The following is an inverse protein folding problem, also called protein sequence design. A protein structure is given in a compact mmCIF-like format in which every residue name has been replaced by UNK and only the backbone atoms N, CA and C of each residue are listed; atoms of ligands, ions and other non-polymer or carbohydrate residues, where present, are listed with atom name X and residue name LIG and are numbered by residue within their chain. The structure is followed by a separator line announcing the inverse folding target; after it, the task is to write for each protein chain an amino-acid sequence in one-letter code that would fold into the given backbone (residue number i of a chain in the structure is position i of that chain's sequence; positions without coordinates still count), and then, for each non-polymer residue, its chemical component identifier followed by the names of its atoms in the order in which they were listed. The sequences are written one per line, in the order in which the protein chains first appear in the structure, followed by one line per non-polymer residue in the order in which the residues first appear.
data_IF_998553827501
#
_entry.id   IF_998553827501
#
_cell.length_a   1.000
_cell.length_b   1.000
_cell.length_c   1.000
_cell.angle_alpha   90.00
_cell.angle_beta   90.00
_cell.angle_gamma   90.00
#
_symmetry.space_group_name_H-M   'P 1'
#
loop_
_entity.id
_entity.type
_entity.pdbx_description
1 polymer ?
#
# COMPACT_ATOMS: atom_id res chain seq x y z
N UNK A 1 23.38 -10.84 -63.22
CA UNK A 1 23.33 -11.98 -62.52
C UNK A 1 23.28 -11.26 -60.84
N UNK A 2 22.21 -11.74 -59.88
CA UNK A 2 21.83 -11.16 -58.81
C UNK A 2 22.98 -12.18 -58.03
N UNK A 3 23.66 -11.49 -57.20
CA UNK A 3 23.80 -12.10 -55.87
C UNK A 3 22.73 -12.49 -54.93
N UNK A 4 22.71 -13.62 -54.57
CA UNK A 4 21.61 -13.97 -53.53
C UNK A 4 22.57 -13.92 -52.71
N UNK A 5 22.20 -12.97 -51.30
CA UNK A 5 22.47 -12.54 -50.35
C UNK A 5 22.44 -14.21 -49.06
N UNK A 6 23.21 -14.29 -49.12
CA UNK A 6 23.08 -15.51 -47.86
C UNK A 6 23.14 -15.20 -46.40
N UNK A 7 21.43 -15.24 -45.88
CA UNK A 7 21.16 -15.07 -45.11
C UNK A 7 21.99 -15.92 -43.84
N UNK A 8 22.82 -15.60 -43.00
CA UNK A 8 23.77 -16.81 -41.97
C UNK A 8 22.52 -16.99 -40.72
N UNK A 9 22.24 -18.09 -40.80
CA UNK A 9 20.78 -19.22 -39.71
C UNK A 9 21.83 -18.58 -38.51
N UNK A 10 21.28 -18.35 -37.40
CA UNK A 10 21.87 -18.71 -35.86
C UNK A 10 22.54 -20.38 -36.22
N UNK A 11 23.52 -20.74 -34.89
CA UNK A 11 24.11 -21.66 -34.90
C UNK A 11 22.87 -22.25 -33.26
N UNK A 12 22.96 -23.80 -33.17
CA UNK A 12 22.52 -24.61 -32.01
C UNK A 12 23.35 -23.90 -30.56
N UNK A 13 24.66 -23.66 -30.88
CA UNK A 13 25.52 -23.19 -29.91
C UNK A 13 25.09 -21.95 -29.16
N UNK A 14 25.23 -20.86 -30.32
CA UNK A 14 25.12 -19.82 -30.37
C UNK A 14 23.40 -19.50 -29.14
N UNK A 15 22.67 -20.01 -29.58
CA UNK A 15 21.14 -20.35 -29.03
C UNK A 15 21.72 -20.76 -27.34
N UNK A 16 22.45 -22.00 -27.50
CA UNK A 16 22.39 -22.39 -26.01
C UNK A 16 23.45 -21.35 -25.24
N UNK A 17 24.41 -20.81 -25.48
CA UNK A 17 25.35 -19.89 -24.90
C UNK A 17 24.09 -18.75 -24.33
N UNK A 18 23.17 -18.26 -25.43
CA UNK A 18 22.49 -17.43 -24.76
C UNK A 18 21.68 -17.41 -23.63
N UNK A 19 20.31 -18.33 -24.06
CA UNK A 19 19.75 -19.91 -22.42
C UNK A 19 20.54 -19.79 -21.50
N UNK A 20 21.80 -19.94 -21.44
CA UNK A 20 22.71 -20.66 -20.30
C UNK A 20 23.18 -19.10 -19.55
N UNK A 21 23.46 -18.10 -20.04
CA UNK A 21 24.07 -17.11 -19.40
C UNK A 21 22.44 -16.05 -19.02
N UNK A 22 21.45 -16.27 -19.54
CA UNK A 22 20.02 -15.79 -19.01
C UNK A 22 19.99 -16.55 -17.92
N UNK A 23 19.99 -17.68 -18.18
CA UNK A 23 19.47 -18.08 -16.85
C UNK A 23 20.51 -17.96 -15.66
N UNK A 24 21.58 -17.69 -15.62
CA UNK A 24 22.56 -17.62 -14.55
C UNK A 24 22.31 -15.99 -14.41
N UNK A 25 22.05 -14.91 -14.94
CA UNK A 25 21.35 -14.09 -14.71
C UNK A 25 20.12 -13.55 -13.75
N UNK A 26 19.03 -14.55 -14.66
CA UNK A 26 17.37 -14.63 -13.91
C UNK A 26 18.02 -14.74 -12.35
N UNK A 27 18.48 -15.59 -11.88
CA UNK A 27 18.97 -16.42 -10.53
C UNK A 27 19.50 -15.11 -9.69
N UNK A 28 19.85 -14.02 -10.25
CA UNK A 28 19.96 -12.82 -9.46
C UNK A 28 19.38 -11.67 -9.63
N UNK A 29 18.17 -11.77 -10.91
CA UNK A 29 17.66 -10.50 -11.04
C UNK A 29 16.10 -10.72 -9.91
N UNK A 30 15.85 -12.12 -10.24
CA UNK A 30 14.44 -12.52 -9.14
C UNK A 30 14.30 -11.88 -7.77
N UNK A 31 15.38 -12.65 -6.90
CA UNK A 31 15.68 -11.87 -5.47
C UNK A 31 15.45 -10.59 -5.51
N UNK A 32 16.10 -9.88 -6.07
CA UNK A 32 16.20 -8.22 -6.15
C UNK A 32 14.95 -7.45 -6.83
N UNK A 33 14.40 -7.91 -7.35
CA UNK A 33 12.83 -7.99 -7.73
C UNK A 33 11.98 -8.09 -6.85
N UNK A 34 11.80 -8.94 -5.94
CA UNK A 34 10.93 -9.34 -5.06
C UNK A 34 11.13 -8.28 -3.81
N UNK A 35 12.30 -8.05 -3.48
CA UNK A 35 12.71 -7.08 -2.29
C UNK A 35 11.94 -6.20 -2.53
N UNK A 36 12.31 -5.01 -3.95
CA UNK A 36 11.94 -3.42 -4.30
C UNK A 36 10.39 -4.10 -3.84
N UNK A 37 10.18 -4.65 -4.45
CA UNK A 37 8.57 -4.65 -4.42
C UNK A 37 7.85 -4.74 -3.26
N UNK A 38 8.14 -5.25 -2.35
CA UNK A 38 8.34 -5.52 -1.02
C UNK A 38 8.30 -4.02 -0.27
N UNK A 39 9.38 -3.43 -0.72
CA UNK A 39 9.82 -2.34 0.21
C UNK A 39 9.23 -0.95 -0.84
N UNK A 40 8.90 -0.99 -2.08
CA UNK A 40 7.89 -0.09 -2.26
C UNK A 40 6.17 -0.34 -2.04
N UNK A 41 5.50 -1.42 -1.44
CA UNK A 41 4.52 -1.61 -0.63
C UNK A 41 4.47 -1.36 0.48
N UNK A 42 5.55 -0.92 1.02
CA UNK A 42 5.77 -1.00 2.80
C UNK A 42 5.78 0.85 2.97
N UNK A 43 6.39 1.34 1.66
CA UNK A 43 6.73 3.16 1.82
C UNK A 43 5.68 3.15 1.47
N UNK A 44 4.74 3.12 0.67
CA UNK A 44 3.20 3.13 -0.04
C UNK A 44 2.29 3.21 1.01
N UNK A 45 2.36 2.17 1.77
CA UNK A 45 1.11 2.31 3.18
C UNK A 45 1.57 2.89 4.02
N UNK A 46 2.92 3.33 4.36
CA UNK A 46 3.37 4.32 5.42
C UNK A 46 3.06 5.70 4.95
N UNK A 47 3.27 5.61 3.68
CA UNK A 47 2.93 7.57 3.16
C UNK A 47 1.20 7.81 3.20
N UNK A 48 0.90 6.57 3.02
CA UNK A 48 -0.92 6.41 3.11
C UNK A 48 -1.63 6.83 3.73
N UNK A 49 -0.78 5.86 5.37
CA UNK A 49 -0.78 6.07 6.53
C UNK A 49 -0.61 7.27 7.26
N UNK A 50 0.22 8.54 6.82
CA UNK A 50 0.79 9.35 7.34
C UNK A 50 -0.17 10.48 6.75
N UNK A 51 -1.05 10.52 5.35
CA UNK A 51 -1.87 11.00 4.62
C UNK A 51 -2.90 10.95 5.65
N UNK A 52 -3.31 9.49 6.12
CA UNK A 52 -4.47 9.83 6.99
C UNK A 52 -4.40 10.28 8.13
N UNK A 53 -3.82 10.23 8.81
CA UNK A 53 -3.53 10.79 10.39
C UNK A 53 -3.38 12.29 10.24
N UNK A 54 -2.64 12.52 8.73
CA UNK A 54 -3.14 14.24 9.36
C UNK A 54 -4.29 14.43 9.21
N UNK A 55 -4.71 13.89 7.98
CA UNK A 55 -6.29 14.41 7.78
C UNK A 55 -7.20 14.23 8.90
N UNK A 56 -7.34 13.23 9.33
CA UNK A 56 -7.57 12.95 11.06
C UNK A 56 -7.56 13.91 11.86
N UNK A 57 -6.14 14.42 12.05
CA UNK A 57 -5.52 15.44 13.10
C UNK A 57 -6.16 17.16 12.67
N UNK A 58 -6.36 17.44 11.36
CA UNK A 58 -6.75 18.80 10.63
C UNK A 58 -8.08 18.56 10.94
N UNK A 59 -8.64 17.63 11.20
CA UNK A 59 -10.21 17.76 11.41
C UNK A 59 -10.71 17.73 12.52
N UNK A 60 -10.02 16.81 13.77
CA UNK A 60 -10.04 17.03 15.19
C UNK A 60 -9.73 18.78 15.21
N UNK A 61 -8.33 19.24 14.68
CA UNK A 61 -8.19 20.89 14.89
C UNK A 61 -9.21 21.82 14.96
N UNK A 62 -9.75 21.52 13.19
CA UNK A 62 -10.54 22.25 12.93
C UNK A 62 -12.03 22.41 13.51
N UNK A 63 -12.85 21.04 13.97
CA UNK A 63 -13.92 21.25 15.42
C UNK A 63 -13.47 21.61 16.67
N UNK A 64 -12.02 22.01 16.85
CA UNK A 64 -11.42 23.20 18.07
C UNK A 64 -11.93 24.42 17.95
N UNK A 65 -12.11 25.01 16.36
CA UNK A 65 -11.94 26.26 16.11
C UNK A 65 -13.53 26.98 16.08
N UNK A 66 -13.87 28.33 16.08
CA UNK A 66 -15.43 28.83 16.07
C UNK A 66 -15.78 27.81 15.25
N UNK A 67 -15.37 28.08 13.64
CA UNK A 67 -15.94 27.57 12.87
C UNK A 67 -16.27 26.29 12.57
N UNK A 68 -15.53 25.37 13.27
CA UNK A 68 -15.73 23.87 13.93
C UNK A 68 -17.01 23.27 14.58
N UNK A 69 -17.49 24.19 15.81
CA UNK A 69 -18.39 24.33 16.64
C UNK A 69 -17.64 24.00 17.86
N UNK A 70 -16.19 24.59 18.17
CA UNK A 70 -15.91 24.94 19.52
C UNK A 70 -15.94 23.75 20.55
N UNK A 71 -15.75 22.49 19.48
CA UNK A 71 -16.25 21.37 20.20
C UNK A 71 -14.63 20.05 19.54
N UNK A 72 -13.45 20.17 20.47
CA UNK A 72 -12.78 18.94 19.40
C UNK A 72 -13.02 18.08 19.71
N UNK A 73 -13.57 17.37 18.92
CA UNK A 73 -13.78 15.46 18.31
C UNK A 73 -13.56 15.32 17.11
N UNK A 74 -13.11 13.63 17.28
CA UNK A 74 -12.11 12.88 16.19
C UNK A 74 -13.52 12.71 15.29
N UNK A 75 -13.03 12.20 14.23
CA UNK A 75 -14.40 12.02 13.12
C UNK A 75 -14.97 10.84 13.54
N UNK A 76 -15.97 10.59 13.05
CA UNK A 76 -16.97 9.41 13.21
C UNK A 76 -16.43 8.41 12.10
N UNK A 77 -16.47 7.06 12.14
CA UNK A 77 -16.27 6.45 11.26
C UNK A 77 -17.27 6.61 9.21
N UNK A 78 -18.03 6.95 9.66
CA UNK A 78 -18.75 7.71 8.56
C UNK A 78 -17.78 9.11 7.68
N UNK A 79 -18.10 9.63 8.75
CA UNK A 79 -17.14 11.08 7.91
C UNK A 79 -15.89 10.86 7.64
N UNK A 80 -14.93 9.46 7.85
CA UNK A 80 -13.57 9.29 7.53
C UNK A 80 -14.04 8.65 6.13
N UNK A 81 -14.99 7.91 5.81
CA UNK A 81 -15.14 7.49 4.34
C UNK A 81 -16.22 7.67 3.54
N UNK A 82 -16.70 9.35 4.17
CA UNK A 82 -17.76 10.18 3.29
C UNK A 82 -17.34 10.19 2.35
N UNK A 83 -15.90 10.03 1.73
CA UNK A 83 -14.98 11.03 0.71
C UNK A 83 -14.60 12.28 1.04
N UNK A 84 -15.16 13.55 1.56
CA UNK A 84 -15.45 14.43 1.21
C UNK A 84 -15.30 15.65 2.68
N UNK A 85 -15.48 15.14 4.42
CA UNK A 85 -15.30 15.98 5.07
C UNK A 85 -14.01 15.52 5.70
N UNK A 86 -13.51 14.23 5.74
CA UNK A 86 -12.10 14.18 6.50
C UNK A 86 -11.19 14.18 5.35
N UNK A 87 -11.55 13.19 4.19
CA UNK A 87 -10.69 13.09 3.16
C UNK A 87 -10.87 14.17 2.05
N UNK A 88 -10.22 14.78 1.30
CA UNK A 88 -11.00 14.95 -0.03
C UNK A 88 -10.57 13.51 -1.22
N UNK A 89 -11.60 13.11 -1.12
CA UNK A 89 -11.21 11.58 -2.01
C UNK A 89 -11.46 10.93 -1.33
N UNK A 90 -10.99 9.20 -2.19
CA UNK A 90 -11.64 8.17 -1.50
C UNK A 90 -10.37 7.46 -0.93
N UNK A 91 -10.62 6.47 0.26
CA UNK A 91 -9.15 6.24 1.75
C UNK A 91 -8.12 5.33 0.46
N UNK A 92 -7.47 5.75 1.22
CA UNK A 92 -6.28 5.13 0.35
C UNK A 92 -6.08 3.91 0.40
N UNK A 93 -5.35 3.37 -0.68
CA UNK A 93 -5.06 1.57 -0.58
C UNK A 93 -3.99 1.21 0.64
N UNK A 94 -4.29 0.14 1.57
CA UNK A 94 -3.56 -0.30 1.98
C UNK A 94 -2.88 -1.64 1.38
N UNK A 95 -1.50 -1.51 0.72
CA UNK A 95 -1.29 -2.06 -0.27
C UNK A 95 -0.37 -3.90 0.10
N UNK A 96 -0.77 -4.17 1.39
CA UNK A 96 -0.75 -5.62 1.89
C UNK A 96 -1.86 -6.05 1.73
N UNK A 97 -3.40 -5.16 1.62
CA UNK A 97 -4.35 -6.01 1.47
C UNK A 97 -4.67 -6.27 0.11
N UNK A 98 -4.95 -7.72 -0.51
CA UNK A 98 -4.95 -7.76 -1.31
C UNK A 98 -6.30 -7.80 -2.11
N UNK A 99 -7.36 -8.00 -1.43
CA UNK A 99 -8.93 -7.99 -1.65
C UNK A 99 -9.34 -6.23 -1.78
N UNK A 100 -10.69 -6.15 -2.30
CA UNK A 100 -11.29 -4.99 -3.00
C UNK A 100 -11.62 -4.19 -1.57
N UNK A 101 -11.22 -4.87 -0.71
CA UNK A 101 -11.56 -3.86 0.72
C UNK A 101 -10.68 -3.10 0.97
N UNK A 102 -9.52 -2.92 0.53
CA UNK A 102 -7.91 -2.78 0.71
C UNK A 102 -8.53 -1.39 1.13
N UNK A 103 -9.01 -0.13 1.44
CA UNK A 103 -9.16 0.90 0.83
C UNK A 103 -10.71 1.13 1.96
N UNK A 104 -11.08 -0.15 2.89
CA UNK A 104 -11.84 -0.09 3.99
C UNK A 104 -11.08 0.83 5.08
N UNK A 105 -12.36 1.00 6.03
CA UNK A 105 -12.16 1.42 7.45
C UNK A 105 -12.56 0.59 8.46
N UNK A 106 -12.05 -0.10 9.18
CA UNK A 106 -12.46 -1.10 10.71
C UNK A 106 -12.76 -0.14 12.00
N UNK A 107 -13.69 -0.41 12.29
CA UNK A 107 -13.51 0.01 13.98
C UNK A 107 -12.63 -0.65 14.79
N UNK A 108 -11.82 -0.16 14.90
CA UNK A 108 -10.56 -0.81 16.04
C UNK A 108 -10.87 -0.38 17.33
N UNK A 109 -10.36 -1.34 18.68
CA UNK A 109 -10.42 -0.65 19.83
C UNK A 109 -8.95 -0.87 20.73
N UNK A 110 -7.80 -1.59 19.93
CA UNK A 110 -6.67 -1.80 20.38
C UNK A 110 -5.53 -1.51 19.20
N UNK A 111 -5.06 -0.42 19.44
CA UNK A 111 -3.80 -0.03 18.05
C UNK A 111 -3.20 -1.78 17.59
N UNK A 112 -2.58 -1.58 16.93
CA UNK A 112 -2.10 -2.59 16.60
C UNK A 112 -2.94 -4.03 16.17
N UNK A 113 -3.88 -3.78 16.65
CA UNK A 113 -4.46 -5.45 16.99
C UNK A 113 -5.15 -5.15 15.21
N UNK A 114 -5.08 -6.60 14.27
CA UNK A 114 -6.02 -6.32 13.37
C UNK A 114 -7.71 -6.91 13.88
N UNK A 115 -8.25 -6.07 13.52
CA UNK A 115 -10.26 -6.35 13.12
C UNK A 115 -10.46 -6.82 12.19
N UNK A 116 -11.41 -7.77 11.76
CA UNK A 116 -12.08 -8.34 10.79
C UNK A 116 -10.83 -8.90 9.77
N UNK A 117 -11.14 -9.60 9.12
CA UNK A 117 -10.77 -10.85 8.28
C UNK A 117 -10.04 -9.66 6.89
N UNK A 118 -10.83 -8.59 6.67
CA UNK A 118 -10.54 -8.40 5.44
C UNK A 118 -10.07 -7.04 4.81
N UNK A 119 -10.17 -5.71 6.17
CA UNK A 119 -10.00 -4.30 6.31
C UNK A 119 -8.92 -3.69 5.96
N UNK A 120 -8.59 -2.55 4.65
CA UNK A 120 -7.07 -2.22 5.04
C UNK A 120 -7.23 -1.29 6.17
N UNK A 121 -7.50 -0.75 6.60
CA UNK A 121 -7.33 -0.12 7.92
C UNK A 121 -7.92 -0.57 9.09
N UNK A 122 -7.40 -0.12 10.48
CA UNK A 122 -8.39 0.16 11.65
C UNK A 122 -8.35 1.57 12.28
N UNK A 123 -9.33 1.85 12.81
CA UNK A 123 -9.63 2.93 12.95
C UNK A 123 -9.84 3.45 14.64
N UNK A 124 -9.68 4.13 15.41
CA UNK A 124 -10.23 4.08 17.04
C UNK A 124 -10.89 5.17 17.25
N UNK A 125 -12.18 5.82 17.31
CA UNK A 125 -13.23 6.43 17.02
C UNK A 125 -12.99 7.56 18.53
N UNK A 126 -12.27 7.28 19.82
CA UNK A 126 -11.91 7.47 20.63
C UNK A 126 -10.65 8.00 20.71
N UNK A 127 -9.65 7.92 20.08
CA UNK A 127 -8.10 8.69 20.23
C UNK A 127 -8.13 9.20 19.11
N UNK A 128 -8.60 8.99 18.08
CA UNK A 128 -8.69 9.17 16.49
C UNK A 128 -7.31 8.19 15.43
N UNK A 129 -6.72 7.71 16.67
CA UNK A 129 -5.79 6.44 16.12
C UNK A 129 -6.13 5.92 14.84
N UNK A 130 -5.45 5.36 13.84
CA UNK A 130 -5.37 4.83 12.61
C UNK A 130 -4.56 3.73 12.62
N UNK A 131 -4.73 2.90 11.87
CA UNK A 131 -3.22 1.75 11.66
C UNK A 131 -3.79 0.75 10.70
N UNK A 132 -2.57 0.13 10.48
CA UNK A 132 -3.03 -0.62 8.89
C UNK A 132 -3.38 -2.14 9.45
N UNK A 133 -4.67 -2.62 9.00
CA UNK A 133 -5.45 -3.50 9.64
C UNK A 133 -5.24 -5.01 9.05
N UNK A 134 -3.93 -5.21 8.54
CA UNK A 134 -3.09 -6.11 7.91
C UNK A 134 -1.96 -6.85 8.84
N UNK A 135 -1.55 -7.69 8.75
CA UNK A 135 -0.45 -8.74 9.64
C UNK A 135 0.53 -9.28 8.67
N UNK A 136 1.27 -9.06 7.88
CA UNK A 136 1.89 -10.07 7.41
C UNK A 136 3.28 -10.11 7.89
N UNK A 137 3.53 -11.50 7.38
CA UNK A 137 4.64 -12.13 8.33
C UNK A 137 5.93 -11.37 8.10
N UNK A 138 6.74 -11.01 9.04
CA UNK A 138 8.06 -10.57 9.12
C UNK A 138 7.63 -9.24 8.38
N UNK A 139 6.79 -8.71 8.51
CA UNK A 139 6.62 -6.95 8.55
C UNK A 139 5.78 -6.77 9.20
N UNK A 140 4.97 -7.13 9.93
CA UNK A 140 4.33 -6.44 11.15
C UNK A 140 3.50 -4.94 11.09
N UNK A 141 3.16 -4.94 10.02
CA UNK A 141 2.51 -3.38 9.14
C UNK A 141 1.35 -2.94 10.30
N UNK A 142 0.77 -3.95 10.90
CA UNK A 142 0.04 -3.42 12.01
C UNK A 142 0.39 -2.59 13.07
N UNK A 143 1.09 -2.57 13.40
CA UNK A 143 2.39 -1.76 14.14
C UNK A 143 2.92 -0.59 14.29
N UNK A 144 2.51 -0.01 12.75
CA UNK A 144 2.94 1.37 12.60
C UNK A 144 2.08 2.79 12.98
#
# INVERSE_FOLDING_TARGET
MKQLKRNGGFTLIELVIVIVILGILATQAIPTYLSLTTDAKKAATRANLGNLRSSITVYYAYKATPMGGESATWPSLTLLTDNTTVLNGQVPDNNYDTDATKNDVSAGTTRGVVTGATNGWAYKITTGEIWVNTSTAGVSENGW
#
